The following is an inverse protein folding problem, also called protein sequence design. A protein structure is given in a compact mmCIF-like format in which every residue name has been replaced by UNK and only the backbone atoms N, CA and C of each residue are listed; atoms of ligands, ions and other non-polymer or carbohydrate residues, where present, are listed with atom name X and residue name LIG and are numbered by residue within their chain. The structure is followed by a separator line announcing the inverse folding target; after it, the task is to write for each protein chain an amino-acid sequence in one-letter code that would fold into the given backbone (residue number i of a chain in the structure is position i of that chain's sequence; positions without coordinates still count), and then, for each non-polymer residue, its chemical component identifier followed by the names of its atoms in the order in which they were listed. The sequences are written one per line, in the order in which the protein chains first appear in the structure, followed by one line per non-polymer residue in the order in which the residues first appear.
data_IF_921464330519
#
_entry.id   IF_921464330519
#
_cell.length_a   1.000
_cell.length_b   1.000
_cell.length_c   1.000
_cell.angle_alpha   90.00
_cell.angle_beta   90.00
_cell.angle_gamma   90.00
#
_symmetry.space_group_name_H-M   'P 1'
#
loop_
_entity.id
_entity.type
_entity.pdbx_description
1 polymer ?
#
# COMPACT_ATOMS: atom_id res chain seq x y z
N UNK A 1 8.43 4.55 18.90
CA UNK A 1 7.42 3.19 18.50
C UNK A 1 6.52 3.66 17.28
N UNK A 2 6.31 2.39 16.69
CA UNK A 2 5.30 2.89 15.22
C UNK A 2 4.53 2.73 15.88
N UNK A 3 3.08 3.37 15.51
CA UNK A 3 2.00 3.35 15.98
C UNK A 3 1.25 1.60 15.45
N UNK A 4 0.58 1.20 16.43
CA UNK A 4 0.17 -0.28 16.08
C UNK A 4 -1.15 0.18 14.66
N UNK A 5 -1.34 -0.74 13.83
CA UNK A 5 -2.66 -0.73 13.00
C UNK A 5 -4.18 -0.40 13.43
N UNK A 6 -4.82 0.28 12.62
CA UNK A 6 -6.39 0.82 13.34
C UNK A 6 -6.93 -0.54 14.06
N UNK A 7 -7.14 -1.48 13.18
CA UNK A 7 -7.35 -2.79 13.40
C UNK A 7 -6.72 -3.67 13.17
N UNK A 8 -6.66 -4.49 14.49
CA UNK A 8 -5.99 -5.73 14.77
C UNK A 8 -6.08 -7.15 14.26
N UNK A 9 -7.29 -6.80 13.27
CA UNK A 9 -7.64 -7.89 12.36
C UNK A 9 -7.04 -7.88 11.12
N UNK A 10 -5.85 -6.48 10.89
CA UNK A 10 -5.05 -6.30 9.65
C UNK A 10 -3.65 -7.62 9.88
N UNK A 11 -3.68 -8.04 11.33
CA UNK A 11 -3.03 -8.84 11.60
C UNK A 11 -3.54 -10.70 11.39
N UNK A 12 -4.55 -10.65 11.23
CA UNK A 12 -5.26 -12.23 11.25
C UNK A 12 -5.36 -12.24 9.32
N UNK A 13 -4.81 -13.42 8.99
CA UNK A 13 -4.70 -14.20 7.82
C UNK A 13 -6.21 -13.92 7.11
N UNK A 14 -6.80 -14.68 7.86
CA UNK A 14 -8.40 -15.30 7.57
C UNK A 14 -9.16 -13.99 8.24
N UNK A 15 -8.84 -12.51 8.24
CA UNK A 15 -10.08 -11.94 8.37
C UNK A 15 -10.34 -10.71 7.43
N UNK A 16 -10.90 -10.43 6.79
CA UNK A 16 -11.34 -9.31 5.86
C UNK A 16 -10.76 -8.15 6.10
N UNK A 17 -9.67 -7.25 5.32
CA UNK A 17 -9.53 -6.00 5.77
C UNK A 17 -10.64 -4.93 5.37
N UNK A 18 -10.74 -3.84 6.42
CA UNK A 18 -11.68 -3.19 6.07
C UNK A 18 -12.24 -2.29 4.51
N UNK A 19 -10.91 -1.76 4.36
CA UNK A 19 -10.58 -1.38 3.06
C UNK A 19 -11.01 -2.32 1.73
N UNK A 20 -11.21 -3.97 1.87
CA UNK A 20 -11.51 -4.74 0.90
C UNK A 20 -13.05 -5.62 1.15
N UNK A 21 -13.58 -4.59 1.53
CA UNK A 21 -14.99 -5.26 2.21
C UNK A 21 -15.91 -6.04 1.19
N UNK A 22 -16.01 -5.04 -0.24
CA UNK A 22 -16.21 -5.24 -1.60
C UNK A 22 -15.92 -6.33 -2.24
N UNK A 23 -14.51 -6.93 -1.89
CA UNK A 23 -13.77 -7.82 -2.98
C UNK A 23 -14.41 -9.07 -2.08
N UNK A 24 -14.33 -9.14 -0.59
CA UNK A 24 -14.62 -10.11 0.40
C UNK A 24 -13.17 -10.80 0.36
N UNK A 25 -11.83 -10.44 0.40
CA UNK A 25 -10.53 -11.35 -0.52
C UNK A 25 -9.83 -11.06 1.40
N UNK A 26 -9.28 -11.83 1.70
CA UNK A 26 -8.84 -12.15 3.30
C UNK A 26 -7.30 -11.00 3.33
N UNK A 27 -6.76 -11.46 4.10
CA UNK A 27 -5.03 -10.48 4.27
C UNK A 27 -4.26 -11.67 3.71
N UNK A 28 -4.46 -13.16 3.73
CA UNK A 28 -3.78 -13.90 3.04
C UNK A 28 -4.56 -14.10 1.65
N UNK A 29 -5.48 -14.02 1.11
CA UNK A 29 -5.13 -13.70 -0.26
C UNK A 29 -5.08 -12.42 -0.94
N UNK A 30 -4.92 -11.55 -0.03
CA UNK A 30 -4.36 -10.18 -0.67
C UNK A 30 -2.63 -10.25 -0.43
N UNK A 31 -2.10 -10.70 0.58
CA UNK A 31 -0.90 -11.04 0.80
C UNK A 31 -0.33 -11.63 -1.04
N UNK A 32 -0.91 -13.46 -0.76
CA UNK A 32 -0.40 -13.85 -2.19
C UNK A 32 -0.96 -12.84 -3.35
N UNK A 33 -2.04 -11.80 -3.61
CA UNK A 33 -1.81 -11.52 -5.08
C UNK A 33 -0.94 -9.84 -5.02
N UNK A 34 -0.29 -9.88 -3.90
CA UNK A 34 0.51 -8.51 -3.89
C UNK A 34 2.34 -9.22 -3.96
N UNK A 35 2.09 -10.60 -3.85
CA UNK A 35 3.54 -11.52 -4.20
C UNK A 35 4.16 -11.51 -5.51
N UNK A 36 2.84 -11.95 -6.31
CA UNK A 36 3.25 -11.67 -7.34
C UNK A 36 3.62 -10.87 -7.95
N UNK A 37 4.02 -11.35 -9.73
CA UNK A 37 5.03 -10.32 -10.63
C UNK A 37 4.09 -9.18 -10.74
N UNK A 38 4.98 -7.84 -11.27
CA UNK A 38 3.69 -6.98 -11.78
C UNK A 38 2.48 -7.39 -12.86
N UNK A 39 1.22 -7.34 -12.26
CA UNK A 39 -0.21 -7.59 -13.27
C UNK A 39 -0.80 -6.19 -12.74
N UNK A 40 -2.36 -6.74 -13.69
CA UNK A 40 -2.92 -5.64 -13.78
C UNK A 40 -4.04 -5.91 -12.25
N UNK A 41 -4.23 -6.64 -12.32
CA UNK A 41 -4.96 -6.89 -10.44
C UNK A 41 -4.03 -6.84 -9.29
N UNK A 42 -2.70 -6.57 -9.32
CA UNK A 42 -1.94 -6.57 -8.24
C UNK A 42 -2.28 -5.28 -8.34
N UNK A 43 -1.52 -4.09 -9.46
CA UNK A 43 -1.60 -3.06 -9.60
C UNK A 43 -3.32 -2.17 -8.90
N UNK A 44 -4.20 -3.44 -9.40
CA UNK A 44 -5.41 -2.41 -8.90
C UNK A 44 -5.54 -2.87 -7.30
N UNK A 45 -5.16 -3.57 -6.90
CA UNK A 45 -5.21 -3.57 -5.19
C UNK A 45 -4.07 -3.09 -4.51
N UNK A 46 -2.77 -2.67 -5.17
CA UNK A 46 -2.42 -1.89 -4.38
C UNK A 46 -2.88 -0.53 -4.78
N UNK A 47 -3.66 -0.16 -5.93
CA UNK A 47 -4.34 1.58 -5.86
C UNK A 47 -5.15 1.18 -5.03
N UNK A 48 -6.03 0.74 -4.48
CA UNK A 48 -6.79 0.07 -3.93
C UNK A 48 -6.87 0.55 -2.67
N UNK A 49 -5.70 -0.61 -1.92
CA UNK A 49 -4.91 0.28 -0.64
C UNK A 49 -4.74 1.60 -0.29
N UNK A 50 -4.11 2.16 -1.50
CA UNK A 50 -3.49 3.52 -1.21
C UNK A 50 -4.50 4.40 -1.20
N UNK A 51 -6.27 4.43 -1.44
CA UNK A 51 -7.11 4.94 -1.68
C UNK A 51 -7.62 4.92 -0.52
N UNK A 52 -8.17 3.75 -0.01
CA UNK A 52 -9.13 3.67 1.27
C UNK A 52 -8.76 3.16 2.75
N UNK A 53 -7.51 2.37 2.66
CA UNK A 53 -6.82 2.24 4.16
C UNK A 53 -6.61 3.90 4.84
N UNK A 54 -6.69 3.53 6.01
CA UNK A 54 -5.82 4.78 6.45
C UNK A 54 -4.21 4.63 6.53
N UNK A 55 -3.63 5.24 6.15
CA UNK A 55 -2.19 5.67 5.97
C UNK A 55 -1.28 4.64 6.69
N UNK A 56 -1.39 4.60 8.01
CA UNK A 56 -0.88 3.52 8.90
C UNK A 56 -1.16 2.11 8.41
N UNK A 57 -2.39 2.15 8.17
CA UNK A 57 -2.62 0.45 7.94
C UNK A 57 -1.97 -0.38 6.34
N UNK A 58 -1.40 0.41 5.78
CA UNK A 58 -1.08 0.58 4.20
C UNK A 58 -0.04 -0.53 4.01
N UNK A 59 1.10 -0.31 5.74
CA UNK A 59 2.51 -0.88 5.41
C UNK A 59 2.26 -1.92 6.31
N UNK A 60 0.69 -2.54 6.86
CA UNK A 60 0.66 -3.89 7.21
C UNK A 60 0.94 -4.67 5.85
N UNK A 61 0.40 -4.32 4.52
CA UNK A 61 0.78 -5.31 3.69
C UNK A 61 1.40 -4.56 2.55
N UNK A 62 1.76 -3.36 2.15
CA UNK A 62 2.68 -2.89 1.08
C UNK A 62 3.76 -2.08 1.96
N UNK A 63 5.29 -2.37 0.99
CA UNK A 63 5.82 -1.04 1.56
C UNK A 63 6.16 -0.59 0.46
N UNK A 64 7.50 0.58 0.46
CA UNK A 64 8.08 1.39 -0.70
C UNK A 64 8.35 0.97 -1.55
N UNK A 65 8.69 -0.36 -2.15
CA UNK A 65 9.46 -1.21 -3.32
C UNK A 65 8.62 -1.34 -4.01
N UNK A 66 7.74 -2.02 -3.39
CA UNK A 66 6.12 -1.98 -4.15
C UNK A 66 5.34 -1.05 -4.69
N UNK A 67 5.13 0.10 -3.78
CA UNK A 67 4.63 1.50 -3.94
C UNK A 67 5.72 2.01 -5.66
N UNK A 68 7.04 1.79 -5.00
CA UNK A 68 7.34 2.59 -6.49
C UNK A 68 7.89 1.88 -7.56
N UNK A 69 7.85 0.68 -7.45
CA UNK A 69 7.54 -0.15 -8.71
C UNK A 69 6.40 -0.14 -9.61
N UNK A 70 4.84 0.13 -9.07
CA UNK A 70 3.77 0.34 -9.20
C UNK A 70 2.89 1.14 -9.65
N UNK A 71 3.87 2.96 -9.18
CA UNK A 71 3.67 4.05 -9.34
C UNK A 71 3.21 4.31 -10.44
N UNK A 72 4.27 3.94 -12.06
CA UNK A 72 4.18 5.05 -12.70
C UNK A 72 2.40 4.23 -13.51
N UNK A 73 2.15 3.35 -13.60
CA UNK A 73 1.04 2.02 -13.44
C UNK A 73 -0.18 2.59 -12.76
N UNK A 74 0.13 3.27 -11.67
CA UNK A 74 -1.05 3.14 -10.48
C UNK A 74 -1.23 4.98 -9.93
N UNK A 75 -1.32 5.77 -9.81
CA UNK A 75 -1.05 7.25 -9.81
C UNK A 75 -2.29 7.86 -10.57
N UNK A 76 -2.05 7.74 -12.14
CA UNK A 76 -3.59 8.18 -12.35
C UNK A 76 -4.96 7.64 -11.39
N UNK A 77 -5.21 6.31 -10.44
CA UNK A 77 -5.92 6.09 -10.36
C UNK A 77 -6.58 6.48 -8.80
N UNK A 78 -5.39 6.79 -8.43
CA UNK A 78 -5.77 7.32 -6.75
C UNK A 78 -6.09 8.66 -6.67
N UNK A 79 -6.84 9.29 -7.15
CA UNK A 79 -7.86 10.40 -7.07
C UNK A 79 -7.85 11.39 -5.68
N UNK A 80 -7.91 11.51 -4.93
CA UNK A 80 -7.77 12.28 -4.46
C UNK A 80 -6.85 12.14 -3.60
N UNK A 81 -6.55 11.06 -3.65
CA UNK A 81 -5.41 10.32 -2.43
C UNK A 81 -4.06 10.27 -2.97
N UNK A 82 -4.11 10.75 -4.48
CA UNK A 82 -3.11 11.50 -5.54
C UNK A 82 -1.77 12.14 -4.99
N UNK A 83 -1.88 13.60 -3.91
CA UNK A 83 -1.13 14.22 -3.31
C UNK A 83 -0.96 13.76 -2.42
N UNK A 84 -1.72 13.48 -1.44
CA UNK A 84 -0.41 12.85 -0.27
C UNK A 84 0.39 11.81 -0.58
N UNK A 85 0.10 10.87 -1.75
CA UNK A 85 0.70 9.56 -1.61
C UNK A 85 2.23 10.29 -3.00
N UNK A 86 1.86 10.97 -3.13
CA UNK A 86 2.63 11.58 -4.50
C UNK A 86 4.24 12.49 -3.62
N UNK A 87 3.57 13.65 -2.53
CA UNK A 87 4.19 14.10 -1.55
C UNK A 87 5.14 13.15 -0.56
N UNK A 88 4.35 11.82 -0.32
CA UNK A 88 5.10 11.04 0.70
C UNK A 88 5.99 10.55 -0.27
N UNK A 89 5.76 10.16 -0.90
CA UNK A 89 6.85 9.04 -2.01
C UNK A 89 8.09 10.12 -2.57
N UNK A 90 7.45 11.51 -2.78
CA UNK A 90 9.15 12.86 -2.84
C UNK A 90 9.81 12.53 -1.24
N UNK A 91 9.49 12.89 -0.50
CA UNK A 91 9.90 12.76 0.76
C UNK A 91 11.27 11.56 1.16
N UNK A 92 10.37 10.13 0.81
CA UNK A 92 11.17 9.09 0.94
C UNK A 92 12.28 9.30 -0.28
N UNK A 93 12.26 9.68 -1.40
CA UNK A 93 13.37 9.84 -2.51
C UNK A 93 13.59 10.87 -1.97
N UNK A 94 13.88 11.37 -0.98
CA UNK A 94 14.59 12.78 -0.48
C UNK A 94 15.56 12.30 0.48
N UNK A 95 14.92 11.27 1.32
CA UNK A 95 15.61 10.39 2.36
C UNK A 95 16.38 9.63 2.09
N UNK A 96 15.83 8.42 1.20
CA UNK A 96 16.85 7.61 0.85
C UNK A 96 18.77 8.40 0.16
N UNK A 97 18.28 9.84 -0.53
CA UNK A 97 19.40 10.16 -0.74
C UNK A 97 20.10 10.74 -0.16
N UNK A 98 19.69 11.74 1.15
CA UNK A 98 20.49 12.17 1.82
C UNK A 98 21.26 10.90 2.77
N UNK A 99 20.69 9.57 2.81
CA UNK A 99 21.23 8.75 3.97
C UNK A 99 22.14 8.04 2.90
N UNK A 100 22.26 7.85 1.35
CA UNK A 100 23.36 7.34 0.86
C UNK A 100 24.20 8.17 0.56
N UNK A 101 24.42 9.48 0.91
CA UNK A 101 25.22 10.83 0.60
C UNK A 101 26.57 11.08 1.66
N UNK A 102 25.98 10.51 3.09
CA UNK A 102 26.55 10.26 4.26
C UNK A 102 27.14 9.31 4.32
#
# INVERSE_FOLDING_TARGET
MPLPPTSQRLLDPDAVPYFLWDLGITVAEARRILAREASPTRDDLIARILREANSRDVWTLLDWPAIEEAWPRIVHRLGRARGVWTMMLERRREHVRTTAAA
#
